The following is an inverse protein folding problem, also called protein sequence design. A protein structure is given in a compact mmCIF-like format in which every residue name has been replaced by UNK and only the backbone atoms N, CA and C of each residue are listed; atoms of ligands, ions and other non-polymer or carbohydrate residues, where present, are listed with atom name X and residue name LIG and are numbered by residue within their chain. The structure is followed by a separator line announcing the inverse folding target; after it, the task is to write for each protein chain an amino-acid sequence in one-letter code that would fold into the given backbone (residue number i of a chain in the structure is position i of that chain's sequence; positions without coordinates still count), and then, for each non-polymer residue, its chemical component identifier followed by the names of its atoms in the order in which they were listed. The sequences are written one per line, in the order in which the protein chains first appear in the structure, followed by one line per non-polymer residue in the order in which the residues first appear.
data_IF_135869106949
#
_entry.id   IF_135869106949
#
_cell.length_a   1.000
_cell.length_b   1.000
_cell.length_c   1.000
_cell.angle_alpha   90.00
_cell.angle_beta   90.00
_cell.angle_gamma   90.00
#
_symmetry.space_group_name_H-M   'P 1'
#
loop_
_entity.id
_entity.type
_entity.pdbx_description
1 polymer ?
#
# COMPACT_ATOMS: atom_id res chain seq x y z
N UNK A 1 -21.59 10.57 -15.93
CA UNK A 1 -20.02 9.91 -15.74
C UNK A 1 -19.67 8.92 -16.23
N UNK A 2 -18.81 8.59 -16.99
CA UNK A 2 -18.60 6.93 -17.24
C UNK A 2 -17.64 6.68 -16.15
N UNK A 3 -17.51 5.56 -15.82
CA UNK A 3 -16.30 4.73 -14.78
C UNK A 3 -14.77 5.57 -14.22
N UNK A 4 -14.80 5.33 -15.90
CA UNK A 4 -13.32 5.86 -16.31
C UNK A 4 -12.92 7.21 -16.33
N UNK A 5 -14.07 8.40 -15.97
CA UNK A 5 -14.58 9.88 -16.46
C UNK A 5 -13.88 10.14 -14.65
N UNK A 6 -14.53 9.31 -13.82
CA UNK A 6 -14.24 9.05 -12.60
C UNK A 6 -13.15 8.85 -12.06
N UNK A 7 -12.58 7.90 -12.17
CA UNK A 7 -11.35 7.72 -12.51
C UNK A 7 -10.06 8.64 -12.16
N UNK A 8 -10.23 9.23 -13.68
CA UNK A 8 -9.15 10.43 -14.50
C UNK A 8 -9.68 11.45 -12.88
N UNK A 9 -10.57 11.89 -13.13
CA UNK A 9 -10.91 13.16 -11.84
C UNK A 9 -10.22 12.91 -10.40
N UNK A 10 -10.52 11.78 -9.88
CA UNK A 10 -10.28 11.78 -8.77
C UNK A 10 -9.05 11.57 -8.80
N UNK A 11 -7.56 11.10 -9.79
CA UNK A 11 -6.18 11.09 -9.46
C UNK A 11 -5.87 12.24 -10.02
N UNK A 12 -6.22 13.27 -10.58
CA UNK A 12 -6.02 14.56 -10.78
C UNK A 12 -6.83 15.73 -9.75
N UNK A 13 -7.35 15.28 -8.86
CA UNK A 13 -7.80 16.43 -7.79
C UNK A 13 -6.53 15.50 -6.99
N UNK A 14 -6.66 14.30 -6.64
CA UNK A 14 -5.61 13.95 -5.49
C UNK A 14 -4.06 14.57 -5.96
N UNK A 15 -3.62 14.24 -7.09
CA UNK A 15 -2.71 14.86 -7.49
C UNK A 15 -2.38 16.62 -7.12
N UNK A 16 -3.56 17.45 -7.51
CA UNK A 16 -3.90 19.14 -7.63
C UNK A 16 -3.00 19.54 -5.87
N UNK A 17 -3.66 18.90 -5.22
CA UNK A 17 -3.94 18.84 -3.28
C UNK A 17 -2.77 18.22 -3.17
N UNK A 18 -1.85 17.30 -3.85
CA UNK A 18 -0.81 17.05 -2.84
C UNK A 18 0.07 17.69 -2.60
N UNK A 19 0.60 17.50 -1.26
CA UNK A 19 1.74 18.27 -0.88
C UNK A 19 2.87 17.68 -0.79
N UNK A 20 4.18 18.35 -0.60
CA UNK A 20 5.30 17.27 -0.52
C UNK A 20 5.53 16.21 1.00
N UNK A 21 4.11 16.79 1.73
CA UNK A 21 4.28 15.74 2.70
C UNK A 21 3.70 14.13 2.26
N UNK A 22 2.20 14.60 0.87
CA UNK A 22 1.84 13.93 0.49
C UNK A 22 2.52 12.78 -0.20
N UNK A 23 3.88 12.95 -0.75
CA UNK A 23 4.84 12.35 -1.83
C UNK A 23 5.90 11.81 -0.33
N UNK A 24 5.75 12.71 1.09
CA UNK A 24 6.66 12.03 1.48
C UNK A 24 6.12 10.70 2.53
N UNK A 25 4.93 10.79 2.31
CA UNK A 25 3.91 9.62 3.21
C UNK A 25 3.83 8.50 2.23
N UNK A 26 3.54 8.52 0.61
CA UNK A 26 3.46 7.66 0.06
C UNK A 26 4.77 7.04 -0.46
N UNK A 27 6.14 7.39 -0.11
CA UNK A 27 7.46 7.27 -0.73
C UNK A 27 7.62 5.91 0.74
N UNK A 28 7.10 6.84 1.72
CA UNK A 28 7.58 5.61 3.02
C UNK A 28 6.44 4.57 2.95
N UNK A 29 5.16 4.85 2.47
CA UNK A 29 4.54 4.12 2.87
C UNK A 29 4.66 2.60 1.43
N UNK A 30 4.99 2.84 0.17
CA UNK A 30 5.45 2.06 -0.69
C UNK A 30 6.63 1.31 -0.49
N UNK A 31 7.51 2.18 0.27
CA UNK A 31 8.76 1.70 1.01
C UNK A 31 8.81 0.54 1.89
N UNK A 32 7.63 0.73 3.01
CA UNK A 32 7.54 -0.55 4.11
C UNK A 32 6.51 -1.35 3.37
N UNK A 33 5.67 -1.56 2.59
CA UNK A 33 5.42 -2.47 1.75
C UNK A 33 6.28 -3.35 1.09
N UNK A 34 7.32 -2.88 0.20
CA UNK A 34 7.95 -3.42 -0.49
C UNK A 34 9.25 -4.47 0.35
N UNK A 35 9.21 -3.30 1.62
CA UNK A 35 10.32 -4.08 2.59
C UNK A 35 9.29 -5.09 3.37
N UNK A 36 8.50 -4.97 3.64
CA UNK A 36 7.41 -5.92 4.77
C UNK A 36 7.35 -7.19 3.88
N UNK A 37 6.77 -7.00 2.66
CA UNK A 37 7.33 -8.02 1.09
C UNK A 37 8.29 -8.65 1.04
N UNK A 38 9.34 -7.96 1.46
CA UNK A 38 10.81 -8.87 1.20
C UNK A 38 11.37 -9.56 2.28
N UNK A 39 10.86 -9.67 3.64
CA UNK A 39 10.81 -9.87 4.77
C UNK A 39 10.11 -11.53 4.24
N UNK A 40 9.20 -10.84 4.27
CA UNK A 40 7.90 -12.28 3.96
C UNK A 40 8.44 -13.14 3.14
N UNK A 41 8.62 -12.95 1.59
CA UNK A 41 9.36 -14.06 1.03
C UNK A 41 10.87 -14.13 1.25
N UNK A 42 11.42 -13.84 1.76
CA UNK A 42 12.91 -14.18 2.27
C UNK A 42 13.06 -15.39 2.40
N UNK A 43 12.38 -16.10 3.57
CA UNK A 43 12.90 -17.52 3.68
C UNK A 43 11.45 -18.72 4.00
N UNK A 44 10.47 -18.00 3.14
CA UNK A 44 9.01 -18.79 2.14
C UNK A 44 9.21 -18.54 0.68
N UNK A 45 8.62 -19.30 -0.08
CA UNK A 45 8.61 -18.92 -1.01
C UNK A 45 6.86 -18.68 -1.52
N UNK A 46 6.07 -19.32 -0.85
CA UNK A 46 4.46 -18.95 -0.95
C UNK A 46 3.65 -18.93 0.59
N UNK A 47 2.93 -17.96 0.19
CA UNK A 47 2.11 -17.93 0.95
C UNK A 47 1.53 -19.08 2.43
N UNK A 48 1.48 -20.07 1.49
CA UNK A 48 1.21 -21.46 2.35
C UNK A 48 2.69 -21.85 3.40
N UNK A 49 3.67 -22.10 2.55
CA UNK A 49 5.52 -21.78 3.42
C UNK A 49 4.58 -21.00 4.72
N UNK A 50 4.59 -19.67 4.74
CA UNK A 50 4.65 -18.95 5.52
C UNK A 50 3.32 -18.90 6.67
N UNK A 51 2.35 -19.58 6.46
CA UNK A 51 1.29 -19.83 7.31
C UNK A 51 1.96 -21.61 8.41
N UNK A 52 2.55 -22.46 7.55
CA UNK A 52 2.98 -23.48 8.16
C UNK A 52 4.19 -23.51 8.64
N UNK A 53 4.93 -22.46 8.56
CA UNK A 53 6.06 -22.38 8.92
C UNK A 53 5.85 -21.68 10.61
N UNK A 54 6.91 -22.22 11.81
CA UNK A 54 6.76 -22.00 12.57
C UNK A 54 6.91 -20.89 13.58
N UNK A 55 7.77 -19.87 12.95
CA UNK A 55 8.34 -18.59 12.88
C UNK A 55 7.01 -17.75 11.91
N UNK A 56 6.31 -17.20 12.79
CA UNK A 56 5.31 -16.31 12.14
C UNK A 56 5.72 -15.30 12.01
N UNK A 57 6.98 -14.65 11.79
CA UNK A 57 8.05 -13.25 11.66
C UNK A 57 7.38 -13.38 9.85
N UNK A 58 7.54 -14.19 9.12
CA UNK A 58 7.18 -14.33 7.80
C UNK A 58 5.73 -13.79 7.42
N UNK A 59 4.80 -14.36 7.79
CA UNK A 59 3.40 -14.38 7.45
C UNK A 59 3.03 -12.74 8.24
N UNK A 60 3.54 -12.42 9.68
CA UNK A 60 3.27 -10.78 9.84
C UNK A 60 3.41 -9.92 9.16
N UNK A 61 4.78 -10.13 8.49
CA UNK A 61 5.69 -9.47 7.58
C UNK A 61 4.88 -9.26 6.16
N UNK A 62 4.36 -10.22 5.59
CA UNK A 62 3.40 -10.19 4.89
C UNK A 62 1.86 -9.49 4.74
N UNK A 63 1.28 -9.50 6.18
CA UNK A 63 0.46 -8.91 6.28
C UNK A 63 0.89 -7.27 6.40
N UNK A 64 1.72 -6.66 6.77
CA UNK A 64 2.39 -5.29 7.11
C UNK A 64 2.28 -4.95 5.64
N UNK A 65 2.76 -5.77 4.99
CA UNK A 65 3.15 -5.11 3.58
C UNK A 65 1.69 -5.15 2.99
N UNK A 66 1.03 -5.48 3.22
CA UNK A 66 -0.66 -5.63 2.54
C UNK A 66 -1.15 -4.19 3.28
N UNK A 67 -1.19 -4.24 4.21
CA UNK A 67 -1.43 -2.67 5.20
C UNK A 67 -0.88 -1.78 4.54
N UNK A 68 0.41 -1.96 4.82
CA UNK A 68 1.14 -0.32 3.96
C UNK A 68 0.60 -0.02 2.66
N UNK A 69 0.57 -1.29 1.85
CA UNK A 69 -0.21 -0.49 0.29
C UNK A 69 -1.51 -0.51 0.15
N UNK A 70 -2.16 -0.99 1.19
CA UNK A 70 -3.71 -0.43 1.54
C UNK A 70 -3.65 1.38 1.65
N UNK A 71 -3.22 1.33 2.63
CA UNK A 71 -2.80 2.70 3.03
C UNK A 71 -2.66 4.02 2.45
N UNK A 72 -1.10 3.00 1.64
CA UNK A 72 -0.54 3.85 0.59
C UNK A 72 -1.79 4.76 -0.22
N UNK A 73 -2.93 4.02 -1.09
CA UNK A 73 -3.54 4.04 -2.03
C UNK A 73 -4.92 4.93 -1.45
N UNK A 74 -4.74 4.83 0.27
CA UNK A 74 -5.88 5.29 0.48
C UNK A 74 -5.54 6.89 0.88
N UNK A 75 -4.36 7.03 1.66
CA UNK A 75 -4.17 7.93 1.92
C UNK A 75 -4.14 9.04 0.52
N UNK A 76 -3.65 8.92 -0.52
CA UNK A 76 -3.43 9.44 -1.92
C UNK A 76 -4.68 9.49 -2.64
N UNK A 77 -5.92 9.23 -2.10
CA UNK A 77 -7.19 9.28 -2.45
C UNK A 77 -7.95 9.82 -1.40
N UNK A 78 -8.08 10.12 0.20
CA UNK A 78 -8.21 10.10 0.96
C UNK A 78 -8.88 11.44 0.79
N UNK A 79 -8.20 12.87 0.21
CA UNK A 79 -8.55 14.36 0.26
C UNK A 79 -9.94 13.87 -0.72
N UNK A 80 -9.83 12.88 -2.29
CA UNK A 80 -10.88 13.01 -2.45
C UNK A 80 -12.45 12.47 -1.94
N UNK A 81 -11.93 12.04 -1.17
CA UNK A 81 -13.23 11.37 -0.31
C UNK A 81 -14.19 11.73 0.69
N UNK A 82 -12.71 13.04 1.38
CA UNK A 82 -13.85 13.93 2.37
C UNK A 82 -14.57 15.09 1.89
N UNK A 83 -14.62 15.23 0.36
CA UNK A 83 -15.67 16.33 -0.58
C UNK A 83 -16.79 16.08 -1.05
#
# INVERSE_FOLDING_TARGET
MTPTEQLIEVITFSYEHSTWVTWLVMFMGVFQSVRGFGIAFRDNKTYADMKANPDKTGIAQFYTGIVASILTVVIFFLPYLIQ
#
